data_IF_215869790307
#
_entry.id   IF_215869790307
#
_cell.length_a   1.000
_cell.length_b   1.000
_cell.length_c   1.000
_cell.angle_alpha   90.00
_cell.angle_beta   90.00
_cell.angle_gamma   90.00
#
_symmetry.space_group_name_H-M   'P 1'
#
loop_
_entity.id
_entity.type
_entity.pdbx_description
1 polymer ?
#
# COMPACT_ATOMS: atom_id res chain seq x y z
N UNK A 1 3.29 12.71 -2.44
CA UNK A 1 1.92 13.07 -3.14
C UNK A 1 1.62 12.57 -4.32
N UNK A 2 2.81 12.87 -5.42
CA UNK A 2 2.54 12.76 -6.71
C UNK A 2 2.09 11.02 -6.88
N UNK A 3 2.44 10.57 -6.32
CA UNK A 3 2.51 8.30 -6.66
C UNK A 3 0.92 8.30 -7.58
N UNK A 4 0.27 8.95 -6.99
CA UNK A 4 -1.36 8.19 -7.82
C UNK A 4 -2.08 9.06 -8.73
N UNK A 5 -1.05 10.10 -9.26
CA UNK A 5 -1.26 11.05 -10.35
C UNK A 5 -0.35 10.36 -11.76
N UNK A 6 0.87 9.09 -11.18
CA UNK A 6 2.07 9.66 -11.91
C UNK A 6 1.21 7.75 -12.28
N UNK A 7 0.97 7.05 -11.41
CA UNK A 7 -0.11 6.09 -11.87
C UNK A 7 -1.37 5.98 -12.82
N UNK A 8 -1.87 6.76 -12.39
CA UNK A 8 -3.25 7.46 -13.39
C UNK A 8 -2.53 7.60 -14.49
N UNK A 9 -1.46 8.55 -14.89
CA UNK A 9 -0.54 8.89 -16.42
C UNK A 9 -0.06 8.03 -16.88
N UNK A 10 0.77 6.61 -16.38
CA UNK A 10 0.97 5.59 -16.73
C UNK A 10 -0.11 4.73 -16.98
N UNK A 11 -1.38 4.62 -16.92
CA UNK A 11 -1.98 4.34 -17.14
C UNK A 11 -3.09 4.58 -18.56
N UNK A 12 -3.05 6.32 -18.20
CA UNK A 12 -3.39 6.70 -19.29
C UNK A 12 -2.31 6.73 -20.62
N UNK A 13 -1.32 6.54 -20.27
CA UNK A 13 -0.26 6.24 -21.44
C UNK A 13 -0.29 5.02 -22.27
N UNK A 14 -0.73 4.26 -21.09
CA UNK A 14 -1.08 2.74 -22.04
C UNK A 14 -2.31 2.01 -22.12
N UNK A 15 -3.16 2.99 -21.66
CA UNK A 15 -4.87 2.48 -22.25
C UNK A 15 -4.85 3.59 -23.66
N UNK A 16 -4.67 4.70 -23.45
CA UNK A 16 -5.25 6.14 -24.22
C UNK A 16 -4.30 6.48 -25.29
N UNK A 17 -2.96 6.10 -24.45
CA UNK A 17 -1.58 6.64 -25.79
C UNK A 17 -1.82 8.35 -25.03
N UNK A 18 -2.27 9.16 -24.12
CA UNK A 18 -1.79 10.51 -23.77
C UNK A 18 -0.85 10.15 -22.58
N UNK A 19 0.17 10.97 -23.69
CA UNK A 19 1.78 11.08 -22.61
C UNK A 19 1.84 12.31 -21.67
N UNK A 20 1.09 13.27 -21.93
CA UNK A 20 1.33 14.63 -21.09
C UNK A 20 1.25 14.26 -19.64
N UNK A 21 -0.01 13.64 -19.05
CA UNK A 21 -0.37 13.36 -18.17
C UNK A 21 0.70 12.50 -16.65
N UNK A 22 1.07 11.38 -18.04
CA UNK A 22 2.26 10.64 -17.35
C UNK A 22 3.48 11.32 -17.25
N UNK A 23 3.89 12.09 -18.59
CA UNK A 23 5.68 12.84 -18.44
C UNK A 23 5.58 14.30 -17.82
N UNK A 24 4.50 14.94 -17.50
CA UNK A 24 4.92 16.21 -16.26
C UNK A 24 4.22 15.14 -14.85
N UNK A 25 3.50 14.59 -14.54
CA UNK A 25 3.86 13.73 -13.15
C UNK A 25 4.82 12.97 -12.92
N UNK A 26 5.72 12.20 -13.83
CA UNK A 26 6.92 11.81 -13.55
C UNK A 26 7.95 12.82 -13.28
N UNK A 27 7.79 13.57 -14.18
CA UNK A 27 8.79 15.00 -13.98
C UNK A 27 9.03 15.51 -12.84
N UNK A 28 7.46 16.14 -12.75
CA UNK A 28 7.39 16.69 -10.98
C UNK A 28 7.64 15.78 -9.80
N UNK A 29 7.67 14.42 -10.21
CA UNK A 29 7.77 13.44 -9.15
C UNK A 29 9.22 13.56 -8.80
N UNK A 30 10.09 13.42 -9.76
CA UNK A 30 11.77 13.56 -9.72
C UNK A 30 12.19 14.73 -9.55
N UNK A 31 11.34 15.91 -9.81
CA UNK A 31 11.99 17.29 -10.11
C UNK A 31 11.91 17.64 -8.13
N UNK A 32 10.62 17.18 -7.64
CA UNK A 32 10.35 17.46 -6.25
C UNK A 32 11.28 16.88 -5.20
N UNK A 33 11.54 15.66 -5.25
CA UNK A 33 12.21 15.02 -4.59
C UNK A 33 12.98 13.67 -5.13
N UNK A 34 14.51 14.22 -5.92
CA UNK A 34 15.37 12.79 -6.50
C UNK A 34 14.75 11.72 -6.02
N UNK A 35 14.96 11.52 -4.93
CA UNK A 35 15.08 10.20 -4.00
C UNK A 35 14.09 9.67 -4.51
N UNK A 36 12.96 10.21 -3.50
CA UNK A 36 11.46 9.61 -4.14
C UNK A 36 10.82 9.39 -5.35
N UNK A 37 11.58 10.40 -6.25
CA UNK A 37 11.48 10.35 -8.08
C UNK A 37 12.27 9.20 -7.94
N UNK A 38 12.72 8.52 -7.88
CA UNK A 38 13.35 7.17 -8.07
C UNK A 38 12.51 6.14 -7.71
N UNK A 39 12.03 6.12 -6.87
CA UNK A 39 11.56 4.58 -6.18
C UNK A 39 9.83 4.78 -6.93
N UNK A 40 9.57 6.40 -7.12
CA UNK A 40 8.61 6.37 -8.31
C UNK A 40 8.74 5.60 -9.96
N UNK A 41 10.09 6.21 -10.36
CA UNK A 41 10.36 5.77 -11.81
C UNK A 41 10.55 4.25 -11.73
N UNK A 42 10.95 3.22 -10.82
CA UNK A 42 11.02 1.41 -10.08
C UNK A 42 9.64 0.95 -10.16
N UNK A 43 8.98 1.88 -9.77
CA UNK A 43 7.17 1.79 -9.24
C UNK A 43 6.51 1.58 -10.57
N UNK A 44 6.87 3.07 -11.57
CA UNK A 44 6.34 2.62 -12.93
C UNK A 44 6.62 1.77 -13.80
N UNK A 45 7.81 0.95 -13.62
CA UNK A 45 8.31 -0.17 -14.21
C UNK A 45 7.70 -1.16 -13.86
N UNK A 46 7.38 -1.94 -12.31
CA UNK A 46 6.41 -2.64 -11.95
C UNK A 46 5.47 -2.23 -12.75
N UNK A 47 4.43 -1.23 -12.67
CA UNK A 47 3.19 -1.17 -12.71
C UNK A 47 3.09 -1.61 -14.09
N UNK A 48 4.15 -0.83 -15.32
CA UNK A 48 3.89 -1.46 -16.82
C UNK A 48 3.87 -2.68 -16.72
N UNK A 49 4.78 -4.07 -15.97
CA UNK A 49 4.49 -5.10 -15.98
C UNK A 49 3.32 -5.67 -15.82
N UNK A 50 2.45 -5.43 -14.37
CA UNK A 50 1.16 -5.50 -13.58
C UNK A 50 -0.13 -5.04 -14.75
N UNK A 51 0.25 -4.05 -15.58
CA UNK A 51 -0.50 -3.38 -16.47
C UNK A 51 -0.47 -4.92 -17.99
N UNK A 52 0.55 -4.87 -18.06
CA UNK A 52 -0.14 -5.90 -19.73
C UNK A 52 -0.11 -7.22 -18.98
N UNK A 53 0.27 -7.93 -18.28
CA UNK A 53 0.07 -9.18 -17.42
C UNK A 53 -1.57 -9.10 -17.54
N UNK A 54 -2.11 -8.08 -17.01
CA UNK A 54 -3.76 -7.66 -16.87
C UNK A 54 -4.72 -7.61 -18.19
N UNK A 55 -3.61 -6.88 -19.13
CA UNK A 55 -4.46 -6.44 -19.98
C UNK A 55 -3.73 -6.69 -21.46
N UNK A 56 -3.59 -7.91 -21.72
CA UNK A 56 -2.75 -8.84 -22.60
C UNK A 56 -3.15 -8.62 -24.03
N UNK A 57 -1.95 -8.22 -24.66
CA UNK A 57 -3.15 -8.15 -26.10
C UNK A 57 -1.41 -8.39 -26.88
N UNK A 58 -0.65 -9.11 -26.37
CA UNK A 58 0.42 -9.84 -27.36
C UNK A 58 1.75 -9.32 -27.54
N UNK A 59 2.85 -9.84 -28.17
CA UNK A 59 4.16 -9.74 -28.21
C UNK A 59 4.78 -7.93 -28.58
N UNK A 60 3.57 -7.92 -29.91
CA UNK A 60 3.87 -6.23 -30.85
C UNK A 60 2.97 -5.41 -29.90
N UNK A 61 2.25 -5.43 -29.28
CA UNK A 61 1.55 -4.51 -28.16
C UNK A 61 2.75 -3.91 -26.86
N UNK A 62 3.08 -4.98 -26.64
CA UNK A 62 3.98 -4.79 -25.46
C UNK A 62 5.27 -4.22 -25.65
N UNK A 63 5.82 -4.27 -26.72
CA UNK A 63 7.55 -4.17 -27.35
C UNK A 63 6.98 -2.38 -28.04
N UNK A 64 5.79 -2.49 -28.00
CA UNK A 64 5.37 -0.75 -29.00
C UNK A 64 4.86 0.23 -27.48
N UNK A 65 4.23 -0.75 -26.77
CA UNK A 65 4.05 0.13 -25.09
C UNK A 65 5.27 0.21 -24.36
N UNK A 66 6.07 -0.74 -24.35
CA UNK A 66 7.42 -0.53 -24.06
C UNK A 66 8.27 0.73 -24.42
N UNK A 67 8.49 0.87 -25.59
CA UNK A 67 9.07 1.96 -26.61
C UNK A 67 8.45 3.01 -25.84
N UNK A 68 6.90 3.43 -26.02
CA UNK A 68 6.54 4.36 -25.28
C UNK A 68 6.80 5.13 -24.00
N UNK A 69 6.31 4.16 -23.72
CA UNK A 69 7.02 4.98 -21.60
C UNK A 69 8.13 4.88 -21.78
N UNK A 70 9.28 3.94 -22.13
CA UNK A 70 10.62 3.91 -22.03
C UNK A 70 11.15 5.71 -22.85
N UNK A 71 10.13 6.12 -24.07
CA UNK A 71 10.96 7.10 -24.41
C UNK A 71 9.97 8.64 -23.47
N UNK A 72 8.69 8.50 -23.13
CA UNK A 72 8.65 9.51 -22.58
C UNK A 72 8.65 9.52 -20.74
N UNK A 73 9.42 8.41 -20.54
CA UNK A 73 10.01 8.36 -19.03
C UNK A 73 11.14 9.16 -19.55
N UNK A 74 12.49 8.99 -20.50
CA UNK A 74 13.63 9.36 -20.30
C UNK A 74 13.62 10.81 -21.01
N UNK A 75 12.18 11.82 -21.32
CA UNK A 75 11.68 12.99 -21.56
C UNK A 75 11.63 13.41 -20.46
N UNK A 76 10.94 12.65 -19.55
CA UNK A 76 10.67 13.65 -18.05
C UNK A 76 11.53 13.17 -17.38
N UNK A 77 13.03 12.53 -17.24
CA UNK A 77 13.88 12.58 -16.39
C UNK A 77 15.03 13.26 -17.39
N UNK A 78 14.97 13.27 -18.55
CA UNK A 78 15.69 14.62 -18.92
C UNK A 78 15.39 15.94 -19.16
N UNK A 79 14.13 16.57 -18.75
CA UNK A 79 13.26 17.83 -18.10
C UNK A 79 13.99 18.13 -16.88
N UNK A 80 14.32 16.62 -15.95
CA UNK A 80 14.64 17.23 -14.59
C UNK A 80 16.47 17.02 -14.43
N UNK A 81 16.95 17.11 -15.65
CA UNK A 81 18.68 16.99 -15.74
C UNK A 81 19.46 18.08 -15.56
N UNK A 82 18.43 19.16 -15.25
CA UNK A 82 19.64 20.48 -14.25
C UNK A 82 19.61 20.46 -13.22
N UNK A 83 18.59 19.57 -12.34
CA UNK A 83 18.51 19.38 -10.73
C UNK A 83 20.04 17.88 -10.61
N UNK A 84 19.34 16.78 -11.40
CA UNK A 84 19.61 15.41 -11.53
C UNK A 84 20.87 15.33 -11.79
N UNK A 85 21.60 16.19 -12.21
CA UNK A 85 23.14 15.89 -12.87
C UNK A 85 24.22 16.57 -11.46
N UNK A 86 23.90 17.82 -11.07
CA UNK A 86 24.01 18.26 -9.85
C UNK A 86 24.34 17.22 -8.65
N UNK A 87 23.00 16.67 -8.63
CA UNK A 87 23.21 16.12 -7.30
C UNK A 87 23.89 14.67 -7.53
N UNK A 88 24.07 13.80 -8.96
CA UNK A 88 25.06 12.79 -8.83
C UNK A 88 25.90 12.78 -8.71
N UNK A 89 26.68 14.16 -8.90
CA UNK A 89 27.93 14.42 -8.40
C UNK A 89 27.83 14.84 -7.48
N UNK A 90 27.72 15.67 -6.63
CA UNK A 90 27.37 15.65 -5.00
C UNK A 90 27.15 14.29 -4.03
N UNK A 91 26.53 13.37 -5.03
CA UNK A 91 26.74 11.85 -3.63
C UNK A 91 27.91 11.05 -4.26
N UNK A 92 28.71 11.16 -5.21
CA UNK A 92 29.54 10.66 -6.01
C UNK A 92 31.13 11.36 -4.56
N UNK A 93 30.71 12.18 -4.19
CA UNK A 93 31.47 13.09 -2.87
C UNK A 93 31.04 12.33 -2.27
N UNK A 94 30.23 11.82 -1.19
CA UNK A 94 29.80 11.73 0.18
C UNK A 94 30.50 10.22 0.51
N UNK A 95 30.50 9.99 1.77
CA UNK A 95 31.43 8.93 2.54
C UNK A 95 30.60 7.72 1.95
N UNK A 96 28.85 7.38 1.65
CA UNK A 96 28.00 6.48 1.42
C UNK A 96 28.63 5.97 -0.57
N UNK A 97 29.32 6.58 -0.87
CA UNK A 97 29.65 6.22 -2.27
C UNK A 97 30.45 4.83 -2.82
N UNK A 98 31.67 4.71 -1.19
CA UNK A 98 32.21 3.54 -1.37
C UNK A 98 31.57 2.40 -0.45
N UNK A 99 30.40 1.97 -1.14
CA UNK A 99 29.84 0.70 -0.81
C UNK A 99 30.13 -0.54 -1.62
N UNK A 100 30.04 -1.56 -1.28
CA UNK A 100 30.74 -3.01 -2.30
C UNK A 100 28.81 -3.51 -2.02
N UNK A 101 28.33 -4.68 -3.26
CA UNK A 101 27.52 -5.17 -3.55
C UNK A 101 27.21 -6.14 -1.92
N UNK A 102 26.03 -6.49 -1.34
CA UNK A 102 26.03 -7.15 -0.52
C UNK A 102 26.23 -8.63 -1.29
N UNK A 103 26.91 -9.72 -0.74
CA UNK A 103 27.55 -11.01 -1.02
C UNK A 103 26.68 -11.87 -0.32
N UNK A 104 25.99 -13.20 -0.36
CA UNK A 104 25.33 -14.11 0.14
C UNK A 104 24.02 -13.81 -0.19
N UNK A 105 23.49 -14.83 1.18
CA UNK A 105 22.01 -14.70 1.21
C UNK A 105 21.77 -13.88 2.71
N UNK A 106 21.64 -12.57 2.76
CA UNK A 106 21.54 -11.35 3.93
C UNK A 106 20.19 -10.69 4.39
N UNK A 107 19.57 -11.21 5.11
CA UNK A 107 18.77 -10.39 5.69
C UNK A 107 18.84 -9.16 6.83
N UNK A 108 18.08 -8.32 6.42
CA UNK A 108 17.84 -6.76 7.04
C UNK A 108 17.41 -6.95 8.56
N UNK A 109 16.06 -7.62 8.45
CA UNK A 109 15.25 -7.63 9.79
C UNK A 109 15.24 -8.84 10.25
N UNK A 110 15.54 -9.75 9.74
CA UNK A 110 15.53 -11.56 9.97
C UNK A 110 16.76 -11.56 11.15
N UNK A 111 17.19 -12.30 12.50
CA UNK A 111 18.28 -12.14 13.33
C UNK A 111 18.65 -13.64 12.54
N UNK A 112 18.55 -14.06 11.42
CA UNK A 112 19.45 -15.32 10.81
C UNK A 112 18.92 -14.97 9.51
N UNK A 113 20.00 -15.30 8.39
CA UNK A 113 19.76 -15.76 7.46
C UNK A 113 19.74 -17.00 7.01
N UNK A 114 18.24 -17.72 7.19
CA UNK A 114 17.62 -18.46 6.87
C UNK A 114 16.31 -18.46 6.63
N UNK A 115 15.93 -19.24 5.90
CA UNK A 115 14.73 -19.35 4.93
C UNK A 115 13.58 -19.32 6.09
N UNK A 116 13.74 -19.57 7.15
CA UNK A 116 12.82 -19.81 8.16
C UNK A 116 12.62 -18.11 9.00
N UNK A 117 14.48 -17.44 8.92
CA UNK A 117 14.01 -16.22 9.40
C UNK A 117 14.09 -15.28 8.22
N UNK A 118 13.29 -15.69 6.85
CA UNK A 118 12.92 -14.96 5.65
C UNK A 118 11.36 -14.60 6.27
N UNK A 119 11.10 -16.12 6.37
CA UNK A 119 9.48 -16.46 7.06
C UNK A 119 9.16 -15.01 7.98
N UNK A 120 9.81 -15.76 8.94
CA UNK A 120 9.57 -14.54 10.24
C UNK A 120 9.53 -13.09 10.03
N UNK A 121 10.66 -12.93 9.34
CA UNK A 121 10.81 -11.38 9.11
C UNK A 121 9.18 -10.73 8.30
N UNK A 122 8.96 -11.59 7.02
CA UNK A 122 7.72 -11.15 6.04
C UNK A 122 6.43 -11.48 7.10
N UNK A 123 6.29 -12.47 8.49
CA UNK A 123 5.81 -12.27 9.15
C UNK A 123 5.63 -11.27 10.03
N UNK A 124 6.45 -10.41 10.60
CA UNK A 124 6.54 -9.55 11.22
C UNK A 124 6.61 -8.06 10.36
N UNK A 125 6.63 -7.64 8.90
CA UNK A 125 6.69 -6.95 8.07
C UNK A 125 5.07 -7.05 7.95
N UNK A 126 4.39 -8.24 7.95
CA UNK A 126 2.69 -7.98 7.54
C UNK A 126 2.10 -7.63 9.20
N UNK A 127 2.76 -8.18 10.37
CA UNK A 127 2.44 -7.70 11.68
C UNK A 127 2.42 -6.00 11.64
N UNK A 128 3.35 -5.14 10.61
CA UNK A 128 3.31 -3.47 11.54
C UNK A 128 2.36 -2.99 10.19
N UNK A 129 1.60 -3.50 9.39
CA UNK A 129 0.88 -3.01 8.81
C UNK A 129 -1.05 -2.33 10.01
N UNK A 130 -0.52 -2.85 11.43
CA UNK A 130 -1.02 -2.93 12.23
C UNK A 130 -0.67 -1.44 13.03
N UNK A 131 0.43 -0.50 12.54
CA UNK A 131 0.61 0.97 13.46
C UNK A 131 1.32 0.36 14.53
N UNK A 132 1.92 -0.73 14.89
CA UNK A 132 2.25 -1.14 16.29
C UNK A 132 3.41 -0.38 16.74
N UNK A 133 4.69 0.19 16.45
CA UNK A 133 6.14 0.39 16.32
C UNK A 133 5.87 1.73 16.21
N UNK A 134 6.93 2.19 16.81
CA UNK A 134 7.70 3.62 16.91
C UNK A 134 8.12 3.81 14.99
N UNK A 135 7.95 4.66 14.46
CA UNK A 135 8.43 5.11 13.07
C UNK A 135 10.33 5.01 13.43
N UNK A 136 10.43 4.04 12.48
CA UNK A 136 11.89 3.49 12.63
C UNK A 136 12.54 4.72 11.87
N UNK A 137 13.92 5.48 13.15
CA UNK A 137 14.77 6.59 12.96
C UNK A 137 15.85 5.57 12.27
N UNK A 138 16.52 4.79 12.97
CA UNK A 138 18.05 4.51 12.38
C UNK A 138 17.94 2.46 12.12
N UNK A 139 17.56 1.30 12.58
CA UNK A 139 17.23 0.22 12.19
C UNK A 139 16.03 -0.16 13.19
N UNK A 140 14.77 -0.74 12.08
CA UNK A 140 13.91 -1.29 12.29
C UNK A 140 12.62 -1.94 11.28
N UNK A 141 11.81 -1.68 11.58
CA UNK A 141 10.49 -2.58 10.60
C UNK A 141 10.53 -1.21 9.48
N UNK A 142 10.17 -1.71 8.59
CA UNK A 142 9.58 -0.69 7.36
C UNK A 142 8.44 -0.40 7.84
N UNK A 143 7.91 1.01 7.64
CA UNK A 143 6.49 2.21 7.85
C UNK A 143 5.54 1.85 6.79
N UNK A 144 4.59 0.75 7.09
CA UNK A 144 3.43 0.69 6.69
C UNK A 144 2.08 0.52 6.75
N UNK A 145 2.31 1.50 7.64
CA UNK A 145 0.76 2.03 8.07
C UNK A 145 0.19 2.53 7.23
N UNK A 146 -1.21 2.10 6.90
CA UNK A 146 -2.47 3.17 6.38
C UNK A 146 -3.72 2.72 6.55
N UNK A 147 -4.36 2.85 7.90
CA UNK A 147 -5.23 2.59 8.64
C UNK A 147 -5.86 1.24 8.47
N UNK A 148 -6.10 0.26 9.80
CA UNK A 148 -6.70 -1.07 9.87
C UNK A 148 -7.97 -1.28 8.88
N UNK A 149 -8.41 -0.36 8.35
CA UNK A 149 -9.60 -0.69 7.60
C UNK A 149 -8.97 -0.87 6.18
N UNK A 150 -8.09 -0.15 5.92
CA UNK A 150 -7.11 -0.53 4.36
C UNK A 150 -7.06 -1.86 4.25
N UNK A 151 -6.71 -2.65 5.29
CA UNK A 151 -6.27 -3.98 5.52
C UNK A 151 -7.59 -4.81 5.45
N UNK A 152 -8.84 -4.47 6.24
CA UNK A 152 -9.98 -4.91 6.02
C UNK A 152 -10.57 -4.94 4.78
N UNK A 153 -10.18 -3.72 4.06
CA UNK A 153 -10.91 -3.79 2.70
C UNK A 153 -9.86 -4.39 1.55
N UNK A 154 -8.65 -4.46 1.91
CA UNK A 154 -8.00 -5.49 0.72
C UNK A 154 -7.87 -6.77 0.74
N UNK A 155 -8.44 -7.36 2.12
CA UNK A 155 -8.96 -8.66 2.10
C UNK A 155 -10.19 -8.81 1.15
N UNK A 156 -11.03 -8.25 1.29
CA UNK A 156 -12.62 -7.71 0.63
C UNK A 156 -12.35 -7.67 -0.61
N UNK A 157 -11.14 -7.32 -1.45
CA UNK A 157 -10.65 -7.19 -2.74
C UNK A 157 -10.41 -8.40 -3.20
N UNK A 158 -9.81 -8.96 -2.40
CA UNK A 158 -9.24 -10.19 -2.51
C UNK A 158 -10.62 -11.49 -3.15
N UNK A 159 -11.70 -11.32 -2.52
CA UNK A 159 -12.75 -11.89 -2.07
C UNK A 159 -13.82 -11.61 -3.53
N UNK A 160 -13.62 -10.06 -3.77
CA UNK A 160 -14.52 -9.74 -4.88
C UNK A 160 -14.66 -10.24 -5.94
N UNK A 161 -16.05 -10.79 -6.56
CA UNK A 161 -16.27 -11.46 -7.63
C UNK A 161 -15.95 -10.87 -8.72
N UNK A 162 -16.38 -9.29 -8.98
CA UNK A 162 -15.86 -8.72 -10.19
C UNK A 162 -14.73 -8.14 -10.50
N UNK A 163 -13.77 -8.52 -9.72
CA UNK A 163 -12.19 -8.16 -9.83
C UNK A 163 -11.70 -9.31 -10.07
N UNK A 164 -10.95 -9.11 -11.57
CA UNK A 164 -10.18 -10.85 -12.26
C UNK A 164 -9.03 -11.20 -11.64
N UNK A 165 -9.44 -12.56 -11.56
CA UNK A 165 -8.35 -13.63 -10.62
C UNK A 165 -7.12 -13.11 -11.27
N UNK A 166 -6.43 -12.49 -12.39
CA UNK A 166 -5.54 -11.86 -12.67
C UNK A 166 -5.29 -10.58 -11.95
N UNK A 167 -5.84 -9.78 -11.99
CA UNK A 167 -6.05 -8.32 -11.70
C UNK A 167 -5.42 -8.51 -9.53
N UNK A 168 -5.95 -9.56 -9.21
CA UNK A 168 -5.91 -10.37 -8.27
C UNK A 168 -4.37 -10.87 -7.77
N UNK A 169 -4.25 -11.61 -8.42
CA UNK A 169 -2.47 -12.22 -8.18
C UNK A 169 -1.80 -11.10 -8.75
N UNK A 170 -2.03 -10.48 -9.69
CA UNK A 170 -0.91 -9.46 -9.92
C UNK A 170 -0.46 -8.40 -8.63
N UNK A 171 -1.54 -8.20 -8.21
CA UNK A 171 -1.73 -6.90 -6.51
C UNK A 171 -1.01 -8.03 -5.83
N UNK A 172 -1.26 -8.90 -5.33
CA UNK A 172 -0.55 -9.96 -4.11
C UNK A 172 0.96 -10.21 -4.57
N UNK A 173 1.16 -10.53 -5.91
CA UNK A 173 2.92 -10.93 -6.27
C UNK A 173 3.67 -9.30 -6.24
N UNK A 174 2.76 -8.42 -6.52
CA UNK A 174 3.30 -6.93 -6.04
C UNK A 174 3.46 -7.02 -4.67
N UNK A 175 2.69 -6.96 -3.85
CA UNK A 175 2.67 -6.87 -2.62
C UNK A 175 3.70 -7.60 -1.66
N UNK A 176 4.05 -9.41 -2.29
CA UNK A 176 5.08 -9.75 -2.32
C UNK A 176 6.50 -9.56 -2.33
N UNK A 177 6.51 -9.17 -3.54
CA UNK A 177 7.80 -8.15 -4.05
C UNK A 177 8.40 -7.28 -2.91
N UNK A 178 7.95 -6.83 -3.14
CA UNK A 178 7.56 -5.53 -1.41
C UNK A 178 8.27 -6.13 -0.53
N UNK A 179 7.57 -6.93 0.11
CA UNK A 179 7.59 -7.35 1.42
C UNK A 179 9.11 -7.88 1.47
N UNK A 180 9.36 -8.42 0.56
CA UNK A 180 10.85 -9.59 0.27
C UNK A 180 11.53 -8.39 0.16
N UNK A 181 11.36 -7.50 -0.60
CA UNK A 181 12.30 -6.25 -1.18
C UNK A 181 12.83 -5.68 0.06
N UNK A 182 12.19 -5.71 1.54
CA UNK A 182 12.14 -4.95 2.96
C UNK A 182 13.25 -5.79 3.23
N UNK A 183 12.92 -7.29 3.05
CA UNK A 183 13.87 -8.10 3.77
C UNK A 183 15.06 -8.79 3.35
N UNK A 184 15.70 -8.44 2.00
CA UNK A 184 16.52 -9.32 1.59
C UNK A 184 17.32 -8.02 0.74
N UNK A 185 18.68 -8.04 1.93
CA UNK A 185 19.66 -6.25 1.63
C UNK A 185 19.83 -6.45 0.42
N UNK A 186 19.95 -7.44 -0.34
CA UNK A 186 20.38 -7.35 -1.63
C UNK A 186 18.98 -6.46 -2.42
N UNK A 187 17.87 -6.44 -2.97
CA UNK A 187 16.91 -5.93 -2.93
C UNK A 187 16.92 -4.76 -2.32
N UNK A 188 16.85 -4.13 -1.42
CA UNK A 188 16.97 -3.26 -0.79
C UNK A 188 18.12 -1.95 -1.08
N UNK A 189 19.38 -2.73 -1.26
CA UNK A 189 20.08 -1.83 -1.76
C UNK A 189 20.09 -1.44 -3.38
N UNK A 190 19.39 -2.65 -3.91
CA UNK A 190 18.88 -2.32 -5.43
C UNK A 190 17.50 -0.53 -5.58
N UNK A 191 17.04 -0.86 -4.41
CA UNK A 191 15.74 0.10 -4.06
C UNK A 191 16.46 1.49 -4.02
N UNK A 192 17.88 1.17 -3.46
CA UNK A 192 18.39 2.53 -3.24
C UNK A 192 19.50 3.03 -3.75
N UNK A 193 19.86 2.67 -5.02
CA UNK A 193 20.46 2.76 -6.49
C UNK A 193 21.67 2.63 -6.27
N UNK A 194 21.78 1.41 -5.58
CA UNK A 194 23.41 0.57 -4.91
C UNK A 194 24.02 1.40 -3.80
N UNK A 195 23.83 1.60 -2.93
CA UNK A 195 24.16 2.59 -1.50
C UNK A 195 23.60 2.16 -0.67
N UNK A 196 23.83 1.89 0.25
CA UNK A 196 23.53 1.72 1.75
C UNK A 196 22.92 3.26 2.43
N UNK A 197 21.48 2.57 2.91
CA UNK A 197 21.11 4.41 3.46
C UNK A 197 21.68 4.71 4.69
N UNK A 198 21.46 5.86 5.06
CA UNK A 198 22.15 6.14 6.50
C UNK A 198 20.91 7.12 6.89
N UNK A 199 20.49 5.94 7.63
CA UNK A 199 18.92 6.64 8.84
C UNK A 199 17.76 5.82 7.66
N UNK A 200 16.67 6.05 8.44
CA UNK A 200 15.38 5.51 7.76
C UNK A 200 15.39 4.35 6.83
N UNK A 201 15.51 2.96 6.87
CA UNK A 201 15.72 2.42 5.76
C UNK A 201 14.15 1.95 5.29
N UNK A 202 13.82 1.53 4.31
CA UNK A 202 12.33 1.11 3.65
C UNK A 202 11.86 2.35 3.29
N UNK A 203 12.67 3.66 2.51
CA UNK A 203 11.63 4.45 2.51
C UNK A 203 10.57 4.43 1.34
N UNK A 204 10.85 3.46 0.55
CA UNK A 204 9.77 2.77 -0.37
C UNK A 204 8.68 2.18 -0.19
N UNK A 205 8.60 1.94 1.08
CA UNK A 205 7.18 1.79 1.93
C UNK A 205 5.85 2.05 1.23
N UNK A 206 6.06 3.34 0.84
CA UNK A 206 4.98 3.93 0.91
C UNK A 206 4.26 3.44 -0.45
N UNK A 207 5.37 2.58 -1.56
CA UNK A 207 4.45 1.83 -2.96
C UNK A 207 3.61 0.89 -2.21
N UNK A 208 4.15 0.02 -1.41
CA UNK A 208 3.50 -0.74 -0.51
C UNK A 208 1.95 -0.57 -0.24
N UNK A 209 1.86 0.70 0.33
CA UNK A 209 0.91 1.49 1.10
C UNK A 209 -0.37 1.54 0.01
N UNK A 210 0.76 2.36 -1.16
CA UNK A 210 -0.67 2.82 -1.87
C UNK A 210 -1.22 1.58 -2.86
N UNK A 211 -0.15 0.35 -3.09
CA UNK A 211 -1.47 -0.80 -3.58
C UNK A 211 -2.65 -1.67 -2.59
N UNK A 212 -1.48 -1.47 -1.91
CA UNK A 212 -3.25 -1.80 -0.39
C UNK A 212 -3.85 -0.67 -0.09
N UNK A 213 -4.10 0.71 -0.39
CA UNK A 213 -4.59 1.62 -0.87
C UNK A 213 -6.16 1.38 -2.00
N UNK A 214 -5.04 0.72 -3.35
CA UNK A 214 -5.35 0.93 -4.33
C UNK A 214 -6.52 -0.55 -4.43
N UNK A 215 -5.93 -1.54 -3.81
CA UNK A 215 -7.11 -2.68 -3.69
C UNK A 215 -8.34 -2.18 -2.63
N UNK A 216 -8.20 -1.49 -1.71
CA UNK A 216 -9.39 -1.00 -0.50
C UNK A 216 -10.22 -0.20 -1.49
N UNK A 217 -9.67 0.86 -1.99
CA UNK A 217 -10.46 1.18 -2.96
C UNK A 217 -11.04 0.61 -4.02
N UNK A 218 -11.04 -0.06 -4.78
CA UNK A 218 -11.82 -1.40 -5.19
C UNK A 218 -12.57 -1.25 -4.83
N UNK A 219 -12.17 -2.29 -3.42
CA UNK A 219 -13.15 -3.09 -2.64
C UNK A 219 -14.68 -1.95 -1.84
N UNK A 220 -14.17 -0.72 -1.48
CA UNK A 220 -14.92 -0.01 -1.11
C UNK A 220 -15.79 0.70 -2.17
N UNK A 221 -15.86 0.50 -3.41
CA UNK A 221 -16.40 0.89 -4.42
C UNK A 221 -17.69 -0.39 -4.23
N UNK A 222 -17.06 -1.59 -4.61
CA UNK A 222 -18.22 -2.91 -4.61
C UNK A 222 -18.49 -3.43 -2.84
N UNK A 223 -18.40 -2.75 -1.81
CA UNK A 223 -18.64 -3.07 -0.78
C UNK A 223 -20.20 -3.52 -0.72
N UNK A 224 -21.22 -3.02 -1.59
CA UNK A 224 -22.51 -3.56 -1.04
C UNK A 224 -22.66 -4.86 -1.84
N UNK A 225 -21.74 -5.51 -2.28
CA UNK A 225 -21.68 -6.64 -3.15
C UNK A 225 -21.25 -8.02 -2.38
N UNK A 226 -20.41 -7.76 -1.07
CA UNK A 226 -20.11 -8.51 -0.46
C UNK A 226 -21.20 -9.11 0.77
N UNK A 227 -20.98 -10.47 1.04
CA UNK A 227 -22.00 -11.03 1.47
C UNK A 227 -21.22 -10.58 3.57
N UNK A 228 -22.19 -11.32 4.06
CA UNK A 228 -22.03 -10.53 5.65
C UNK A 228 -20.90 -11.65 6.10
N UNK A 229 -20.47 -12.82 5.90
CA UNK A 229 -19.45 -13.96 6.01
C UNK A 229 -18.30 -13.52 4.95
N UNK A 230 -18.53 -13.02 4.05
CA UNK A 230 -17.01 -12.59 3.60
C UNK A 230 -16.57 -11.27 4.35
N UNK A 231 -17.61 -10.44 4.80
CA UNK A 231 -16.77 -9.22 5.82
C UNK A 231 -16.02 -9.68 6.80
N UNK A 232 -16.74 -11.07 7.57
CA UNK A 232 -16.72 -11.54 9.06
C UNK A 232 -14.80 -12.32 8.36
N UNK A 233 -15.30 -12.83 7.20
CA UNK A 233 -13.86 -13.84 7.11
C UNK A 233 -12.78 -12.79 6.49
N UNK A 234 -13.21 -11.56 6.15
CA UNK A 234 -11.99 -10.41 6.13
C UNK A 234 -11.50 -9.61 7.03
N UNK A 235 -12.51 -9.38 8.27
CA UNK A 235 -12.33 -9.12 9.66
C UNK A 235 -11.09 -10.35 10.55
N UNK A 236 -11.71 -11.57 10.22
CA UNK A 236 -10.76 -12.42 10.70
C UNK A 236 -9.60 -12.49 10.18
N UNK A 237 -9.37 -12.51 8.71
CA UNK A 237 -7.85 -12.57 7.97
C UNK A 237 -7.11 -11.17 8.56
N UNK A 238 -8.05 -9.91 8.93
CA UNK A 238 -7.03 -8.68 9.57
C UNK A 238 -6.40 -8.76 10.85
N UNK A 239 -7.40 -9.49 11.53
CA UNK A 239 -7.08 -9.90 12.86
C UNK A 239 -5.98 -11.20 13.02
N UNK A 240 -5.68 -11.84 12.11
CA UNK A 240 -4.53 -12.83 12.04
C UNK A 240 -3.40 -12.13 11.52
N UNK A 241 -3.52 -11.11 10.65
CA UNK A 241 -2.14 -10.08 9.86
C UNK A 241 -1.79 -8.93 11.25
N UNK A 242 -2.55 -8.53 12.07
CA UNK A 242 -2.29 -7.62 13.38
C UNK A 242 -1.94 -9.00 14.50
N UNK A 243 -1.83 -9.82 14.48
CA UNK A 243 -1.45 -10.89 15.32
C UNK A 243 0.06 -11.48 15.28
N UNK A 244 0.40 -11.11 13.70
CA UNK A 244 1.98 -11.32 12.95
C UNK A 244 2.74 -9.97 13.96
N UNK A 245 2.63 -9.50 14.63
CA UNK A 245 3.50 -8.11 15.01
C UNK A 245 3.81 -8.63 16.63
N UNK A 246 4.65 -8.89 16.90
CA UNK A 246 5.70 -9.56 18.16
C UNK A 246 5.00 -8.23 18.93
N UNK A 247 5.04 -6.84 18.98
CA UNK A 247 4.77 -5.64 19.54
C UNK A 247 3.26 -5.65 20.02
N UNK A 248 2.41 -6.39 20.15
CA UNK A 248 0.83 -6.65 19.76
C UNK A 248 0.44 -6.01 21.23
N UNK A 249 1.25 -7.01 22.42
CA UNK A 249 0.85 -7.22 23.62
C UNK A 249 1.75 -6.29 24.34
N UNK A 250 2.89 -5.46 24.03
CA UNK A 250 4.21 -4.81 24.76
C UNK A 250 2.83 -3.40 25.17
N UNK A 251 3.27 -3.51 26.71
CA UNK A 251 2.57 -2.30 27.62
C UNK A 251 2.92 -1.20 27.54
N UNK A 252 2.06 -0.03 26.94
CA UNK A 252 2.78 1.00 27.44
C UNK A 252 2.39 1.72 28.75
N UNK A 253 3.24 2.50 29.61
CA UNK A 253 2.93 3.00 31.09
C UNK A 253 1.86 4.41 30.38
N UNK A 254 0.70 3.81 31.28
CA UNK A 254 0.05 5.07 31.34
C UNK A 254 0.01 5.86 33.03
N UNK A 255 0.16 6.68 32.91
CA UNK A 255 0.48 7.73 34.45
C UNK A 255 -0.92 8.47 34.65
N UNK A 256 -2.08 8.18 35.30
CA UNK A 256 -2.99 8.76 35.88
C UNK A 256 -3.44 9.14 37.45
N UNK A 257 -2.80 9.99 37.82
CA UNK A 257 -3.49 10.57 38.94
C UNK A 257 -2.52 9.75 40.12
N UNK A 258 -1.30 9.86 39.87
CA UNK A 258 -0.12 9.59 40.33
C UNK A 258 -0.09 7.49 40.02
N UNK A 259 -0.96 7.06 39.91
CA UNK A 259 -0.70 5.39 39.35
C UNK A 259 -0.32 4.78 37.97
N UNK A 260 0.45 4.27 37.84
CA UNK A 260 1.40 3.75 36.82
C UNK A 260 0.31 2.15 36.25
N UNK A 261 -0.05 2.27 35.11
CA UNK A 261 -0.93 1.63 34.82
C UNK A 261 -0.35 1.02 33.26
N UNK A 262 -0.01 -0.25 33.20
CA UNK A 262 0.66 -1.17 32.26
C UNK A 262 -0.77 -1.93 31.25
N UNK A 263 -0.91 -1.26 30.39
CA UNK A 263 -1.75 -1.11 28.98
C UNK A 263 -1.11 -2.08 28.22
N UNK A 264 -1.36 -2.57 27.26
CA UNK A 264 -1.24 -3.03 25.93
C UNK A 264 -2.23 -2.13 25.17
N UNK A 265 -1.84 -0.99 24.85
CA UNK A 265 -2.64 0.29 24.01
C UNK A 265 -2.92 -0.76 22.60
N UNK A 266 -1.50 -1.01 21.69
CA UNK A 266 -1.87 -1.16 20.47
C UNK A 266 -2.33 -2.50 19.98
N UNK A 267 -3.12 -3.47 20.91
CA UNK A 267 -3.71 -4.47 20.90
C UNK A 267 -5.39 -4.21 21.02
N UNK A 268 -5.26 -2.97 22.28
CA UNK A 268 -6.81 -2.42 22.39
C UNK A 268 -7.35 -1.47 21.36
N UNK A 269 -5.63 -0.27 20.73
CA UNK A 269 -6.35 0.13 19.83
C UNK A 269 -7.09 -0.83 18.38
N UNK A 270 -5.88 -1.40 18.30
CA UNK A 270 -6.44 -2.61 17.47
C UNK A 270 -7.81 -3.01 17.00
N UNK A 271 -8.30 -3.95 18.11
CA UNK A 271 -9.41 -4.33 18.74
C UNK A 271 -10.15 -3.53 18.00
N UNK A 272 -10.52 -2.20 18.88
CA UNK A 272 -11.70 -1.03 19.06
C UNK A 272 -11.94 -0.68 17.41
N UNK A 273 -10.74 -0.48 16.95
CA UNK A 273 -11.04 -0.32 15.27
C UNK A 273 -11.11 -1.00 14.65
N UNK A 274 -10.87 -2.50 14.89
CA UNK A 274 -11.26 -3.75 13.86
C UNK A 274 -13.25 -3.67 13.84
N UNK A 275 -13.06 -3.83 15.67
CA UNK A 275 -14.91 -4.08 15.69
C UNK A 275 -15.63 -2.64 15.07
N UNK A 276 -15.16 -1.69 14.81
CA UNK A 276 -15.66 -0.31 14.63
C UNK A 276 -16.00 -0.61 12.90
N UNK A 277 -14.78 -0.91 12.37
CA UNK A 277 -14.98 -1.15 10.89
C UNK A 277 -15.88 -2.37 10.88
N UNK A 278 -15.78 -3.35 11.33
CA UNK A 278 -16.84 -4.70 11.16
C UNK A 278 -18.29 -4.14 11.55
N UNK A 279 -18.70 -3.52 12.50
CA UNK A 279 -19.90 -3.17 12.59
C UNK A 279 -20.39 -1.93 11.67
N UNK A 280 -19.54 -1.36 10.79
CA UNK A 280 -20.13 -0.09 9.52
C UNK A 280 -20.34 -0.90 8.19
N UNK A 281 -19.50 -1.94 8.68
CA UNK A 281 -19.56 -2.41 7.40
C UNK A 281 -20.83 -3.47 7.30
N UNK A 282 -20.58 -4.22 7.98
CA UNK A 282 -21.88 -5.37 8.60
C UNK A 282 -23.82 -4.49 8.64
N UNK A 283 -23.44 -3.23 9.22
CA UNK A 283 -24.74 -2.54 9.18
C UNK A 283 -25.03 -1.92 7.79
N UNK A 284 -24.14 -1.55 7.24
CA UNK A 284 -24.13 -1.22 5.25
C UNK A 284 -24.64 -2.38 4.85
N UNK A 285 -24.40 -3.27 5.16
CA UNK A 285 -25.17 -4.41 4.46
C UNK A 285 -26.87 -5.00 4.98
N UNK A 286 -27.26 -4.19 5.73
CA UNK A 286 -28.81 -4.50 5.83
C UNK A 286 -29.85 -4.06 4.65
N UNK A 287 -30.72 -4.62 4.21
CA UNK A 287 -31.50 -4.73 3.17
C UNK A 287 -32.58 -3.82 3.58
N UNK A 288 -32.58 -2.90 2.03
CA UNK A 288 -33.98 -2.21 2.57
C UNK A 288 -35.28 -2.92 1.82
N UNK A 289 -36.15 -3.39 2.62
CA UNK A 289 -37.29 -4.14 1.84
C UNK A 289 -37.49 -3.39 0.51
N UNK A 290 -37.65 -4.00 -0.69
CA UNK A 290 -38.20 -3.15 -1.48
C UNK A 290 -40.24 -3.30 -0.82
N UNK A 291 -40.54 -2.29 -1.44
CA UNK A 291 -42.15 -1.95 -1.63
C UNK A 291 -43.09 -2.38 -2.70
N UNK A 292 -43.79 -2.66 -2.72
CA UNK A 292 -44.87 -3.29 -3.41
C UNK A 292 -45.66 -2.63 -4.63
N UNK A 293 -45.90 -1.06 -3.66
CA UNK A 293 -46.44 -0.13 -4.28
C UNK A 293 -45.49 0.81 -4.66
N UNK A 294 -45.33 1.65 -5.44
CA UNK A 294 -44.67 2.97 -6.13
C UNK A 294 -44.19 3.87 -4.92
N UNK A 295 -45.34 4.32 -4.16
CA UNK A 295 -44.68 5.02 -3.29
C UNK A 295 -44.28 3.89 -1.85
N UNK A 296 -43.74 3.18 -1.92
CA UNK A 296 -43.29 2.10 -0.93
C UNK A 296 -41.62 1.90 -1.79
N UNK A 297 -41.56 1.82 -3.00
CA UNK A 297 -40.35 2.30 -3.97
C UNK A 297 -39.76 3.15 -3.96
N UNK A 298 -40.26 4.25 -3.46
CA UNK A 298 -39.79 5.57 -3.45
C UNK A 298 -39.55 5.88 -2.49
N UNK A 299 -40.65 5.22 -0.86
CA UNK A 299 -39.82 5.34 0.07
C UNK A 299 -38.71 3.83 0.49
N UNK A 300 -38.48 3.54 0.12
CA UNK A 300 -37.25 2.49 0.12
C UNK A 300 -35.94 3.06 -0.71
N UNK A 301 -36.12 3.39 -2.02
CA UNK A 301 -35.25 4.01 -2.60
C UNK A 301 -34.69 5.21 -1.37
N UNK A 302 -35.52 5.96 -0.78
CA UNK A 302 -34.94 7.31 -0.04
C UNK A 302 -34.14 6.33 1.23
N UNK A 303 -34.80 5.72 1.90
CA UNK A 303 -33.76 4.89 3.17
C UNK A 303 -32.95 4.64 2.55
N UNK A 304 -32.51 3.59 1.03
CA UNK A 304 -31.23 3.47 0.65
C UNK A 304 -30.45 3.98 0.43
N UNK A 305 -30.68 5.23 0.19
CA UNK A 305 -29.87 6.87 0.33
C UNK A 305 -29.40 7.26 1.13
N UNK A 306 -30.24 7.54 2.39
CA UNK A 306 -29.86 7.92 3.46
C UNK A 306 -28.95 7.10 4.42
N UNK A 307 -29.02 5.77 4.32
CA UNK A 307 -28.28 4.68 4.86
C UNK A 307 -26.68 4.77 3.70
N UNK A 308 -26.55 5.15 2.72
CA UNK A 308 -25.54 5.03 1.97
C UNK A 308 -25.49 5.88 2.83
N UNK A 309 -25.31 7.25 3.00
CA UNK A 309 -24.89 8.37 3.31
C UNK A 309 -24.18 8.46 5.03
N UNK A 310 -25.41 8.09 5.44
CA UNK A 310 -24.88 7.16 6.96
C UNK A 310 -23.83 6.28 7.00
N UNK A 311 -23.33 5.42 6.60
CA UNK A 311 -22.05 4.51 6.11
C UNK A 311 -20.86 5.09 6.15
N UNK A 312 -21.12 6.07 4.75
CA UNK A 312 -20.17 6.91 4.76
C UNK A 312 -19.49 8.08 5.41
N UNK A 313 -20.63 8.41 6.05
CA UNK A 313 -19.98 9.27 7.36
C UNK A 313 -19.35 8.47 8.30
N UNK A 314 -20.35 7.61 8.81
CA UNK A 314 -19.47 6.65 10.10
C UNK A 314 -18.25 6.22 9.91
N UNK A 315 -17.69 5.48 8.22
CA UNK A 315 -16.53 5.32 8.06
C UNK A 315 -15.89 6.39 7.94
N UNK A 316 -15.71 7.22 7.44
CA UNK A 316 -14.72 8.56 7.59
C UNK A 316 -14.64 9.19 9.02
N UNK A 317 -15.76 9.04 9.88
CA UNK A 317 -15.56 9.39 11.03
C UNK A 317 -14.86 8.63 11.94
N UNK A 318 -14.86 7.10 11.85
CA UNK A 318 -14.49 6.15 12.51
C UNK A 318 -12.62 6.58 11.93
N UNK A 319 -12.48 6.14 10.57
CA UNK A 319 -10.97 6.80 9.74
C UNK A 319 -10.32 8.16 10.04
N UNK A 320 -10.68 9.09 10.22
CA UNK A 320 -10.25 10.70 10.98
C UNK A 320 -10.24 9.92 12.58
N UNK A 321 -10.64 9.52 13.07
CA UNK A 321 -10.30 9.06 14.93
C UNK A 321 -8.67 8.19 14.89
N UNK A 322 -9.05 7.47 13.77
CA UNK A 322 -8.23 6.38 13.53
C UNK A 322 -6.60 7.31 13.27
N UNK A 323 -6.18 7.97 12.40
CA UNK A 323 -5.68 9.17 11.60
C UNK A 323 -5.05 9.80 12.40
#
# INVERSE_FOLDING_TARGET
>A
ALLPLVALGTVCLLKEKKFFLYTITLFLSVYSNYYIGFFTCIFVFLLFFVYEICRWGGWKKLFADFGRIALFSVLALGMTAVLTFPALSALQTTQSSVNNFPTGFRLNIAKENTVKGLLDAMRQVAGNMGGSIEPTFKEGLPNVYCGIFSILLMFLYLMAKDVRRRDKCCAVILLLFFNVSFIIRQLDFIWHGFHFTNMIPYRFSFLYSFVVLYMAYRAWLMRRKFRPVQIVIAGALTAGVLACSNELFETVPLELGGLTLQIPLYFIYNLIFLVLYLTVMLYGQLEVPEGVTERQKIRARAKRNRQRARIRILALSVMGVEL
#
